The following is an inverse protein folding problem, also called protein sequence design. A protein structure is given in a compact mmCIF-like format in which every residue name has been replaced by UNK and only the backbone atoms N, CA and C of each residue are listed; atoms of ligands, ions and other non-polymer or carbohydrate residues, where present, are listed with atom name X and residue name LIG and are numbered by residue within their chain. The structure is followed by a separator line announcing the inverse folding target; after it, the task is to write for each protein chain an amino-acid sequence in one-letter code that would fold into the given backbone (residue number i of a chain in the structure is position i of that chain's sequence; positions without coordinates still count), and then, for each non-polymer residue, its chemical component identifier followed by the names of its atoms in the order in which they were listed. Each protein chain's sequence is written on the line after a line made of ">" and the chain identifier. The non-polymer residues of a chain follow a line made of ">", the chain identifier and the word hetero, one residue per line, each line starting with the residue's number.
data_IF_258656724817
#
_entry.id   IF_258656724817
#
_cell.length_a   1.000
_cell.length_b   1.000
_cell.length_c   1.000
_cell.angle_alpha   90.00
_cell.angle_beta   90.00
_cell.angle_gamma   90.00
#
_symmetry.space_group_name_H-M   'P 1'
#
loop_
_entity.id
_entity.type
_entity.pdbx_description
1 polymer ?
#
# COMPACT_ATOMS: atom_id res chain seq x y z
N UNK A 1 69.81 11.35 -50.65
CA UNK A 1 69.39 10.59 -49.64
C UNK A 1 68.29 10.17 -49.61
N UNK A 2 67.49 8.89 -49.80
CA UNK A 2 66.71 8.88 -50.10
C UNK A 2 66.04 8.39 -48.41
N UNK A 3 65.07 8.54 -48.11
CA UNK A 3 64.00 8.24 -46.95
C UNK A 3 63.25 7.05 -47.40
N UNK A 4 63.63 5.80 -46.42
CA UNK A 4 62.92 4.98 -46.22
C UNK A 4 61.28 4.63 -45.86
N UNK A 5 60.54 3.94 -46.58
CA UNK A 5 59.33 3.29 -46.45
C UNK A 5 58.97 3.45 -44.57
N UNK A 6 58.10 3.02 -44.24
CA UNK A 6 57.36 2.38 -43.05
C UNK A 6 57.12 0.72 -43.28
N UNK A 7 57.72 0.58 -42.07
CA UNK A 7 57.73 -1.26 -42.00
C UNK A 7 56.23 -1.76 -41.65
N UNK A 8 55.94 -2.94 -41.96
CA UNK A 8 54.88 -3.84 -42.21
C UNK A 8 53.66 -3.56 -40.63
N UNK A 9 52.76 -3.60 -40.88
CA UNK A 9 51.59 -3.32 -40.19
C UNK A 9 51.36 -4.29 -38.69
N UNK A 10 51.47 -3.67 -37.37
CA UNK A 10 50.73 -4.00 -36.15
C UNK A 10 49.88 -4.50 -36.51
N UNK A 11 49.08 -5.89 -35.64
CA UNK A 11 48.61 -7.05 -36.06
C UNK A 11 47.22 -6.37 -35.86
N UNK A 12 46.02 -6.71 -36.51
CA UNK A 12 44.63 -6.17 -36.04
C UNK A 12 44.37 -6.90 -34.69
N UNK A 13 44.52 -5.81 -33.89
CA UNK A 13 43.93 -5.95 -32.48
C UNK A 13 42.51 -6.69 -32.60
N UNK A 14 41.87 -7.74 -31.71
CA UNK A 14 41.07 -8.95 -31.65
C UNK A 14 40.04 -7.51 -31.04
N UNK A 15 39.26 -6.44 -31.21
CA UNK A 15 38.31 -5.90 -30.43
C UNK A 15 37.50 -6.63 -29.93
N UNK A 16 37.60 -6.95 -29.11
CA UNK A 16 36.48 -7.79 -27.86
C UNK A 16 35.51 -6.44 -28.15
N UNK A 17 34.05 -6.82 -28.49
CA UNK A 17 32.88 -5.86 -28.73
C UNK A 17 32.83 -5.96 -27.42
N UNK A 18 32.54 -4.44 -27.01
CA UNK A 18 32.46 -3.76 -25.80
C UNK A 18 31.36 -4.13 -24.83
N UNK A 19 31.09 -4.19 -23.66
CA UNK A 19 30.13 -4.97 -22.84
C UNK A 19 29.11 -3.98 -23.00
N UNK A 20 27.98 -5.05 -22.90
CA UNK A 20 26.60 -4.14 -23.49
C UNK A 20 26.46 -3.32 -21.96
N UNK A 21 25.60 -2.27 -22.15
CA UNK A 21 25.12 -0.99 -21.65
C UNK A 21 24.91 -1.88 -20.10
N UNK A 22 23.59 -2.75 -20.20
CA UNK A 22 23.44 -3.27 -18.92
C UNK A 22 24.61 -3.88 -17.57
N UNK A 23 25.50 -4.53 -18.63
CA UNK A 23 26.43 -5.16 -17.78
C UNK A 23 27.67 -4.25 -17.46
N UNK A 24 27.68 -3.16 -17.65
CA UNK A 24 28.07 -2.22 -17.13
C UNK A 24 27.72 -0.86 -15.77
N UNK A 25 26.22 -1.44 -15.28
CA UNK A 25 25.62 -1.21 -14.70
C UNK A 25 25.68 -1.45 -13.33
N UNK A 26 26.07 -2.51 -12.87
CA UNK A 26 26.46 -3.32 -11.88
C UNK A 26 27.60 -2.53 -11.01
N UNK A 27 27.53 -1.42 -10.24
CA UNK A 27 27.95 -0.17 -10.00
C UNK A 27 27.67 -0.21 -8.20
N UNK A 28 27.09 -1.35 -7.81
CA UNK A 28 27.02 -1.77 -6.31
C UNK A 28 26.05 -1.27 -5.91
N UNK A 29 25.16 -0.12 -6.29
CA UNK A 29 24.39 1.00 -6.22
C UNK A 29 23.07 0.58 -6.89
N UNK A 30 22.81 -0.82 -6.80
CA UNK A 30 21.50 -1.32 -7.49
C UNK A 30 20.33 -0.86 -6.35
N UNK A 31 19.29 0.37 -6.56
CA UNK A 31 18.11 0.58 -6.32
C UNK A 31 17.45 -0.45 -5.95
N UNK A 32 16.86 -0.86 -4.35
CA UNK A 32 16.30 -2.25 -3.59
C UNK A 32 15.07 -2.64 -4.91
N UNK A 33 14.98 -3.57 -5.22
CA UNK A 33 13.65 -4.44 -5.51
C UNK A 33 12.63 -3.97 -5.65
N UNK A 34 11.33 -3.74 -6.20
CA UNK A 34 9.83 -3.42 -5.98
C UNK A 34 8.92 -3.95 -6.98
N UNK A 35 8.00 -4.52 -6.64
CA UNK A 35 6.82 -4.83 -7.73
C UNK A 35 6.75 -3.98 -8.23
N UNK A 36 6.17 -2.41 -7.73
CA UNK A 36 5.83 -0.94 -8.51
C UNK A 36 6.57 -0.03 -8.28
N UNK A 37 7.08 1.28 -8.85
CA UNK A 37 7.62 1.59 -9.31
C UNK A 37 6.86 3.48 -9.23
N UNK A 38 6.41 4.25 -9.01
CA UNK A 38 5.76 5.04 -9.82
C UNK A 38 6.68 6.37 -9.85
N UNK A 39 6.59 6.95 -11.04
CA UNK A 39 7.79 8.37 -11.19
C UNK A 39 6.85 9.70 -11.95
N UNK A 40 6.89 10.47 -10.98
CA UNK A 40 6.08 11.60 -11.49
C UNK A 40 7.20 12.89 -11.60
N UNK A 41 6.80 13.01 -13.41
CA UNK A 41 7.81 13.66 -14.27
C UNK A 41 6.78 15.72 -14.22
N UNK A 42 7.90 16.36 -14.62
CA UNK A 42 6.92 17.31 -14.87
C UNK A 42 8.25 18.63 -14.01
N UNK A 43 7.82 19.98 -13.99
CA UNK A 43 8.54 21.16 -13.83
C UNK A 43 7.47 21.67 -13.05
N UNK A 44 8.07 21.67 -11.59
CA UNK A 44 7.36 22.01 -9.86
C UNK A 44 6.98 23.70 -10.26
N UNK A 45 8.24 24.26 -11.22
CA UNK A 45 8.02 26.00 -10.95
C UNK A 45 6.94 26.30 -12.70
N UNK A 46 6.47 25.83 -12.95
CA UNK A 46 5.15 25.73 -14.32
C UNK A 46 3.39 25.05 -14.47
N UNK A 47 3.06 25.17 -13.04
CA UNK A 47 1.70 25.55 -13.11
C UNK A 47 1.27 24.28 -13.37
N UNK A 48 0.43 23.21 -14.01
CA UNK A 48 0.00 22.11 -14.23
C UNK A 48 1.33 21.04 -14.66
N UNK A 49 2.18 21.95 -15.16
CA UNK A 49 3.87 20.86 -15.23
C UNK A 49 4.11 20.37 -14.16
N UNK A 50 3.59 20.64 -12.94
CA UNK A 50 4.11 20.44 -11.54
C UNK A 50 2.94 19.15 -11.00
N UNK A 51 2.17 18.37 -11.77
CA UNK A 51 1.34 17.33 -12.13
C UNK A 51 2.12 15.87 -11.18
N UNK A 52 3.22 15.82 -11.81
CA UNK A 52 3.94 14.59 -11.48
C UNK A 52 4.53 14.84 -9.74
N UNK A 53 5.06 15.80 -9.56
CA UNK A 53 6.36 16.16 -8.59
C UNK A 53 5.11 16.13 -7.35
N UNK A 54 4.11 16.94 -7.55
CA UNK A 54 3.10 17.43 -6.65
C UNK A 54 2.43 15.46 -6.37
N UNK A 55 2.34 14.75 -7.42
CA UNK A 55 1.86 13.54 -7.09
C UNK A 55 2.66 12.24 -6.38
N UNK A 56 3.93 12.56 -6.18
CA UNK A 56 4.80 11.61 -5.84
C UNK A 56 5.03 12.25 -4.24
N UNK A 57 5.02 13.72 -4.22
CA UNK A 57 4.90 14.53 -2.99
C UNK A 57 3.79 14.36 -1.92
N UNK A 58 2.25 14.26 -2.63
CA UNK A 58 0.91 14.06 -2.19
C UNK A 58 1.15 12.15 -1.79
N UNK A 59 1.83 10.83 -2.48
CA UNK A 59 1.91 9.79 -2.22
C UNK A 59 2.74 9.44 -1.10
N UNK A 60 3.80 10.01 -1.03
CA UNK A 60 4.72 10.30 0.05
C UNK A 60 4.46 10.62 1.76
N UNK A 61 3.59 11.77 1.22
CA UNK A 61 2.29 12.30 2.53
C UNK A 61 1.66 11.23 3.20
N UNK A 62 1.02 10.51 2.28
CA UNK A 62 -0.16 9.39 2.68
C UNK A 62 0.66 8.18 3.39
N UNK A 63 1.85 8.09 2.84
CA UNK A 63 2.51 6.65 3.00
C UNK A 63 2.25 5.49 2.02
N UNK A 64 4.39 5.22 1.82
CA UNK A 64 3.74 4.41 0.55
C UNK A 64 3.92 2.63 0.93
N UNK A 65 2.97 1.93 0.38
CA UNK A 65 3.10 0.50 0.99
C UNK A 65 4.29 0.09 0.24
N UNK A 66 4.23 -1.46 1.06
CA UNK A 66 5.70 -2.46 0.94
C UNK A 66 5.83 -2.44 -0.35
N UNK A 67 6.84 -2.90 -1.10
CA UNK A 67 6.85 -3.27 -2.50
C UNK A 67 6.94 -1.94 -3.59
N UNK A 68 6.21 -0.77 -2.72
CA UNK A 68 6.35 0.76 -3.96
C UNK A 68 7.74 1.50 -3.41
N UNK A 69 7.92 1.86 -4.54
CA UNK A 69 8.83 2.72 -4.68
C UNK A 69 8.27 4.06 -5.59
N UNK A 70 8.60 5.50 -5.11
CA UNK A 70 8.20 6.53 -5.26
C UNK A 70 9.63 7.68 -6.09
N UNK A 71 9.36 8.02 -7.19
CA UNK A 71 10.40 8.98 -7.60
C UNK A 71 9.82 10.40 -7.95
N UNK A 72 10.87 10.93 -7.76
CA UNK A 72 10.24 12.71 -8.92
C UNK A 72 11.40 12.39 -9.62
N UNK A 73 10.91 12.44 -10.63
CA UNK A 73 11.92 12.27 -12.17
C UNK A 73 12.09 13.73 -12.60
N UNK A 74 11.71 14.88 -11.82
CA UNK A 74 11.23 15.87 -12.52
C UNK A 74 11.76 16.13 -14.16
N UNK A 75 12.35 16.76 -14.29
CA UNK A 75 12.79 17.12 -16.11
C UNK A 75 13.62 16.39 -16.51
N UNK A 76 14.34 15.76 -15.72
CA UNK A 76 15.22 14.72 -16.23
C UNK A 76 15.11 13.49 -16.58
N UNK A 77 15.31 12.89 -18.09
CA UNK A 77 14.52 11.28 -17.96
C UNK A 77 15.77 10.72 -18.09
N UNK A 78 16.54 10.99 -17.57
CA UNK A 78 17.96 10.36 -17.20
C UNK A 78 17.71 9.32 -15.77
N UNK A 79 17.51 10.19 -14.96
CA UNK A 79 16.47 10.01 -13.44
C UNK A 79 15.91 8.84 -13.79
N UNK A 80 14.94 9.03 -14.87
CA UNK A 80 13.80 8.16 -14.61
C UNK A 80 14.49 7.09 -15.51
N UNK A 81 15.00 7.38 -16.40
CA UNK A 81 15.43 5.13 -17.01
C UNK A 81 16.73 4.42 -15.98
N UNK A 82 17.56 5.09 -14.94
CA UNK A 82 18.37 5.00 -14.38
C UNK A 82 16.97 4.51 -12.57
N UNK A 83 16.23 4.82 -12.59
CA UNK A 83 15.10 4.56 -11.49
C UNK A 83 14.44 3.68 -11.75
N UNK A 84 14.10 3.11 -12.79
CA UNK A 84 13.82 2.13 -13.43
C UNK A 84 14.18 0.50 -12.93
N UNK A 85 15.23 0.35 -12.62
CA UNK A 85 16.13 -0.56 -11.76
C UNK A 85 15.72 -1.39 -11.14
N UNK A 86 15.33 -2.76 -11.80
CA UNK A 86 14.87 -3.16 -9.80
C UNK A 86 13.78 -3.25 -9.73
N UNK A 87 12.70 -2.76 -11.17
CA UNK A 87 10.92 -2.66 -10.93
C UNK A 87 10.23 -3.91 -11.58
N UNK A 88 9.59 -4.33 -11.02
CA UNK A 88 8.60 -5.11 -12.11
C UNK A 88 7.44 -4.39 -12.90
N UNK A 89 7.08 -3.60 -12.35
CA UNK A 89 5.89 -2.62 -13.26
C UNK A 89 6.38 -1.28 -12.86
N UNK A 90 6.51 -0.12 -13.82
CA UNK A 90 6.54 1.10 -13.58
C UNK A 90 4.69 1.93 -14.09
N UNK A 91 4.76 3.51 -13.34
CA UNK A 91 3.96 4.20 -13.79
C UNK A 91 4.29 5.03 -13.95
N UNK A 92 4.80 5.90 -14.77
CA UNK A 92 5.26 7.53 -14.79
C UNK A 92 3.58 8.48 -14.87
N UNK A 93 3.93 9.36 -14.64
CA UNK A 93 2.80 10.46 -14.47
C UNK A 93 3.35 11.67 -14.96
N UNK A 94 2.88 12.49 -15.91
CA UNK A 94 3.02 13.66 -16.18
C UNK A 94 2.18 14.12 -16.83
N UNK A 95 2.80 15.90 -17.38
CA UNK A 95 1.52 16.93 -17.56
C UNK A 95 1.45 16.43 -19.53
N UNK A 96 0.07 16.66 -19.92
CA UNK A 96 0.11 16.86 -21.57
C UNK A 96 -0.26 18.24 -22.06
N UNK A 97 -0.20 18.18 -23.20
CA UNK A 97 -1.04 19.64 -23.76
C UNK A 97 -1.02 19.12 -24.96
N UNK A 98 -2.92 18.51 -25.37
CA UNK A 98 -3.17 17.39 -26.84
C UNK A 98 -4.04 18.90 -27.13
N UNK A 99 -4.32 19.98 -26.26
CA UNK A 99 -5.74 20.22 -26.98
C UNK A 99 -6.83 20.42 -26.57
N UNK A 100 -7.10 19.20 -25.53
CA UNK A 100 -8.38 18.71 -24.98
C UNK A 100 -8.76 19.52 -23.69
N UNK A 101 -9.69 18.82 -23.34
CA UNK A 101 -9.96 19.70 -21.95
C UNK A 101 -9.24 19.45 -20.98
N UNK A 102 -8.96 20.32 -20.16
CA UNK A 102 -8.19 20.76 -18.91
C UNK A 102 -8.58 19.26 -17.96
N UNK A 103 -7.68 18.80 -17.19
CA UNK A 103 -7.54 17.53 -16.21
C UNK A 103 -8.33 16.45 -17.24
N UNK A 104 -7.80 16.30 -18.24
CA UNK A 104 -8.28 15.08 -19.13
C UNK A 104 -6.98 14.02 -18.59
N UNK A 105 -7.81 12.57 -18.28
CA UNK A 105 -6.51 11.60 -18.18
C UNK A 105 -6.70 10.78 -18.96
N UNK A 106 -5.16 10.58 -19.70
CA UNK A 106 -4.59 9.45 -21.01
C UNK A 106 -3.76 8.41 -19.84
N UNK A 107 -4.15 7.24 -20.39
CA UNK A 107 -3.08 6.34 -19.69
C UNK A 107 -3.01 5.55 -20.97
N UNK A 108 -1.89 5.48 -21.08
CA UNK A 108 -1.46 4.60 -22.46
C UNK A 108 -0.11 3.33 -22.37
N UNK A 109 -0.51 2.61 -22.33
CA UNK A 109 0.97 1.24 -21.94
C UNK A 109 2.03 1.88 -22.76
N UNK A 110 3.48 1.85 -22.48
CA UNK A 110 4.19 2.11 -23.09
C UNK A 110 4.44 1.37 -24.42
N UNK A 111 3.89 -0.33 -24.59
CA UNK A 111 4.31 -0.42 -25.84
C UNK A 111 3.67 0.37 -27.36
N UNK A 112 2.24 0.89 -26.48
CA UNK A 112 1.26 1.68 -27.70
C UNK A 112 1.93 3.00 -27.88
N UNK A 113 2.99 3.18 -27.50
CA UNK A 113 4.08 4.40 -27.81
C UNK A 113 4.59 3.85 -28.97
N UNK A 114 4.02 4.10 -30.22
CA UNK A 114 4.59 3.40 -31.94
C UNK A 114 5.82 4.54 -32.01
N UNK A 115 5.77 5.47 -32.17
CA UNK A 115 7.01 6.71 -31.96
C UNK A 115 8.04 7.02 -30.68
N UNK A 116 9.13 5.85 -30.29
CA UNK A 116 9.89 6.28 -29.62
C UNK A 116 10.65 7.38 -30.06
N UNK A 117 11.43 8.41 -29.69
CA UNK A 117 12.31 9.41 -30.36
C UNK A 117 13.68 9.04 -30.50
N UNK A 118 14.50 8.82 -31.56
CA UNK A 118 15.43 8.29 -31.85
C UNK A 118 16.48 8.86 -30.88
N UNK A 119 17.62 7.68 -30.29
CA UNK A 119 18.58 7.98 -29.78
C UNK A 119 19.82 8.78 -30.32
N UNK A 120 19.77 9.24 -31.79
CA UNK A 120 21.08 9.89 -31.86
C UNK A 120 20.28 11.35 -32.29
N UNK A 121 21.20 12.19 -31.14
CA UNK A 121 21.01 13.55 -31.00
C UNK A 121 20.96 13.89 -29.65
N UNK A 122 20.45 13.30 -29.06
CA UNK A 122 20.45 13.19 -27.43
C UNK A 122 21.44 13.97 -26.87
N UNK A 123 20.61 15.61 -26.25
CA UNK A 123 21.10 16.50 -25.39
C UNK A 123 20.37 16.16 -24.06
N UNK A 124 21.08 15.95 -22.83
CA UNK A 124 21.10 15.82 -21.35
C UNK A 124 19.63 16.72 -21.49
N UNK A 125 19.42 18.32 -22.16
CA UNK A 125 18.47 19.10 -21.94
C UNK A 125 17.27 19.27 -22.65
N UNK A 126 17.54 17.83 -23.15
CA UNK A 126 15.85 17.82 -24.45
C UNK A 126 15.27 16.13 -24.09
N UNK A 127 16.53 15.61 -22.91
CA UNK A 127 15.89 14.14 -22.74
C UNK A 127 14.72 14.34 -21.62
N UNK A 128 13.47 13.98 -22.27
CA UNK A 128 12.18 13.86 -21.56
C UNK A 128 11.78 12.13 -21.24
N UNK A 129 10.93 11.81 -20.15
CA UNK A 129 10.42 10.84 -19.99
C UNK A 129 9.98 9.59 -21.50
N UNK A 130 9.65 10.26 -22.10
CA UNK A 130 9.46 9.49 -23.71
C UNK A 130 11.01 8.79 -24.09
N UNK A 131 11.82 9.78 -24.07
CA UNK A 131 13.34 9.45 -24.55
C UNK A 131 13.78 8.10 -23.35
N UNK A 132 13.71 8.52 -22.57
CA UNK A 132 13.75 7.67 -21.35
C UNK A 132 13.14 6.03 -21.49
N UNK A 133 12.30 6.08 -21.92
CA UNK A 133 11.53 4.55 -22.28
C UNK A 133 12.51 3.76 -23.65
N UNK A 134 12.64 4.66 -24.73
CA UNK A 134 13.75 4.51 -25.36
C UNK A 134 14.89 3.91 -24.78
N UNK A 135 15.31 4.59 -24.09
CA UNK A 135 16.95 4.79 -23.86
C UNK A 135 16.61 3.29 -22.58
N UNK A 136 15.84 3.42 -22.00
CA UNK A 136 15.60 1.71 -21.05
C UNK A 136 16.10 0.48 -21.93
N UNK A 137 15.32 0.49 -23.15
CA UNK A 137 15.53 -0.59 -23.83
C UNK A 137 17.24 -0.96 -23.84
N UNK A 138 17.78 0.29 -24.17
CA UNK A 138 18.83 -0.14 -24.54
C UNK A 138 20.40 -0.32 -23.18
N UNK A 139 19.43 0.72 -22.27
CA UNK A 139 20.33 0.65 -21.04
C UNK A 139 20.41 -0.30 -20.31
N UNK A 140 18.73 -1.24 -19.82
CA UNK A 140 18.66 -1.92 -18.85
C UNK A 140 18.03 -3.87 -19.96
N UNK A 141 18.38 -3.20 -21.01
CA UNK A 141 18.24 -4.84 -21.89
C UNK A 141 17.26 -5.78 -21.30
N UNK A 142 17.57 -6.98 -20.80
CA UNK A 142 16.70 -8.50 -20.22
C UNK A 142 16.33 -7.46 -19.07
N UNK A 143 16.77 -6.43 -18.69
CA UNK A 143 16.08 -6.06 -16.83
C UNK A 143 15.51 -5.04 -17.41
N UNK A 144 14.87 -4.54 -18.13
CA UNK A 144 14.08 -3.77 -18.22
C UNK A 144 12.25 -4.35 -18.03
N UNK A 145 12.13 -3.10 -16.96
CA UNK A 145 10.37 -3.42 -16.73
C UNK A 145 9.40 -3.72 -18.35
N UNK A 146 9.01 -4.62 -18.40
CA UNK A 146 8.02 -5.27 -19.51
C UNK A 146 6.54 -4.23 -19.30
N UNK A 147 5.83 -4.05 -18.16
CA UNK A 147 4.84 -3.46 -17.65
C UNK A 147 4.78 -2.16 -17.16
N UNK A 148 4.92 -1.32 -18.69
CA UNK A 148 4.88 -0.14 -18.36
C UNK A 148 3.69 1.04 -18.41
N UNK A 149 3.17 1.77 -17.93
CA UNK A 149 1.76 2.32 -17.89
C UNK A 149 2.35 4.28 -17.52
N UNK A 150 1.62 4.91 -18.74
CA UNK A 150 2.19 6.21 -18.90
C UNK A 150 0.80 6.79 -18.16
N UNK A 151 0.37 7.58 -17.43
CA UNK A 151 -0.56 8.88 -17.05
C UNK A 151 -0.12 9.95 -17.73
N UNK A 152 -1.17 10.68 -18.83
CA UNK A 152 -1.11 11.32 -19.18
C UNK A 152 -1.96 13.08 -18.67
N UNK A 153 -1.90 13.84 -17.28
CA UNK A 153 -2.59 14.93 -17.30
C UNK A 153 -2.62 16.23 -18.30
N UNK A 154 -3.83 16.39 -18.82
CA UNK A 154 -4.26 18.01 -19.91
C UNK A 154 -4.11 18.84 -19.25
N UNK A 155 -3.14 19.82 -19.14
CA UNK A 155 -2.63 21.41 -18.78
C UNK A 155 -3.58 22.05 -18.94
N UNK A 156 -4.19 23.04 -18.43
CA UNK A 156 -5.29 24.23 -18.12
C UNK A 156 -3.81 25.60 -18.44
N UNK A 157 -2.60 25.37 -17.58
CA UNK A 157 -1.83 26.83 -17.86
C UNK A 157 -0.39 26.00 -17.01
N UNK A 158 0.82 26.68 -17.84
CA UNK A 158 2.23 25.97 -17.82
C UNK A 158 2.90 27.60 -16.84
N UNK A 159 1.70 28.82 -17.08
CA UNK A 159 2.74 29.50 -16.47
C UNK A 159 3.56 29.57 -14.77
N UNK A 160 4.63 30.38 -15.09
CA UNK A 160 5.78 30.32 -14.18
C UNK A 160 5.28 30.28 -12.49
N UNK A 161 5.30 29.70 -11.21
CA UNK A 161 5.15 30.02 -10.13
C UNK A 161 3.41 29.81 -9.80
N UNK A 162 2.65 29.82 -11.00
CA UNK A 162 1.51 29.06 -10.57
C UNK A 162 1.08 27.88 -9.66
N UNK A 163 0.29 27.76 -8.94
CA UNK A 163 -0.45 26.21 -8.01
C UNK A 163 -1.00 25.62 -9.81
N UNK A 164 -1.22 23.86 -9.32
CA UNK A 164 -2.28 23.13 -10.13
C UNK A 164 -3.12 23.88 -9.98
N UNK A 165 -3.95 23.84 -11.16
CA UNK A 165 -5.45 24.21 -11.91
C UNK A 165 -6.32 23.28 -11.06
N UNK A 166 -7.53 23.52 -10.69
CA UNK A 166 -8.75 22.75 -9.59
C UNK A 166 -8.46 21.29 -10.67
N UNK A 167 -8.95 21.43 -12.12
CA UNK A 167 -9.00 20.69 -12.85
C UNK A 167 -8.11 19.65 -12.80
N UNK A 168 -6.33 20.26 -13.01
CA UNK A 168 -5.75 19.19 -12.72
C UNK A 168 -5.53 18.50 -11.34
N UNK A 169 -5.89 19.64 -10.08
CA UNK A 169 -5.89 18.54 -9.27
C UNK A 169 -6.27 17.67 -8.70
N UNK A 170 -7.69 18.08 -9.34
CA UNK A 170 -8.86 16.94 -9.60
C UNK A 170 -8.82 15.76 -9.93
N UNK A 171 -8.05 16.00 -11.13
CA UNK A 171 -7.33 14.85 -12.20
C UNK A 171 -6.23 13.61 -11.40
N UNK A 172 -5.17 14.44 -10.99
CA UNK A 172 -4.05 13.88 -10.25
C UNK A 172 -4.64 13.18 -8.79
N UNK A 173 -5.61 13.52 -8.41
CA UNK A 173 -6.41 12.55 -7.13
C UNK A 173 -6.93 11.51 -8.04
N UNK A 174 -7.16 11.64 -8.83
CA UNK A 174 -7.83 10.54 -9.77
C UNK A 174 -7.07 9.68 -10.16
N UNK A 175 -5.64 9.67 -10.82
CA UNK A 175 -4.69 9.31 -10.84
C UNK A 175 -4.54 8.56 -10.22
N UNK A 176 -4.05 8.88 -8.64
CA UNK A 176 -4.03 8.51 -7.54
C UNK A 176 -4.66 7.20 -7.15
N UNK A 177 -5.89 7.46 -7.29
CA UNK A 177 -7.00 6.52 -7.01
C UNK A 177 -6.80 5.33 -8.18
N UNK A 178 -6.83 6.00 -9.20
CA UNK A 178 -6.52 4.42 -10.42
C UNK A 178 -4.82 3.85 -9.70
N UNK A 179 -3.56 4.33 -9.65
CA UNK A 179 -2.32 3.40 -9.26
C UNK A 179 -3.26 2.85 -7.76
N UNK A 180 -3.37 3.48 -7.01
CA UNK A 180 -3.74 2.60 -5.73
C UNK A 180 -4.54 1.11 -5.95
N UNK A 181 -5.57 1.36 -7.24
CA UNK A 181 -6.60 0.45 -7.58
C UNK A 181 -6.12 -0.83 -8.07
N UNK A 182 -5.00 -0.52 -9.13
CA UNK A 182 -5.07 -1.14 -10.58
C UNK A 182 -3.40 -1.54 -10.07
N UNK A 183 -2.70 -1.04 -9.62
CA UNK A 183 -0.95 -1.24 -9.64
C UNK A 183 -0.37 -1.44 -8.36
N UNK A 184 -0.81 -0.69 -7.05
CA UNK A 184 -0.26 -1.21 -6.06
C UNK A 184 -0.02 -2.33 -5.84
N UNK A 185 1.01 -3.64 -4.99
CA UNK A 185 1.13 -4.64 -4.92
C UNK A 185 0.01 -4.80 -4.33
N UNK A 186 -1.42 -5.54 -4.59
CA UNK A 186 -2.02 -6.62 -3.93
C UNK A 186 -0.90 -6.93 -3.20
N UNK A 187 -1.42 -7.45 -1.52
CA UNK A 187 -0.85 -8.04 -0.82
C UNK A 187 -1.48 -9.67 -1.63
N UNK A 188 -0.33 -10.26 -1.66
CA UNK A 188 -0.95 -11.42 -2.36
C UNK A 188 -1.88 -12.32 -1.63
N UNK A 189 -2.61 -13.54 -1.80
CA UNK A 189 -2.98 -14.52 -1.02
C UNK A 189 -2.30 -14.40 0.70
N UNK A 190 -2.79 -14.01 1.35
CA UNK A 190 -2.09 -14.29 2.69
C UNK A 190 -2.68 -14.99 3.36
N UNK A 191 -1.90 -15.58 4.46
CA UNK A 191 -2.45 -16.54 5.85
C UNK A 191 -2.34 -16.26 6.98
N UNK A 192 -4.08 -16.09 7.55
CA UNK A 192 -4.52 -16.48 8.77
C UNK A 192 -4.51 -17.52 9.22
N UNK A 193 -4.45 -17.49 10.66
CA UNK A 193 -4.19 -18.79 11.86
C UNK A 193 -5.63 -18.18 12.58
N UNK A 194 -6.26 -19.38 12.37
CA UNK A 194 -7.51 -19.59 13.54
C UNK A 194 -7.12 -20.20 14.75
N UNK A 195 -7.36 -19.71 15.50
CA UNK A 195 -6.61 -20.98 16.81
C UNK A 195 -7.26 -21.70 17.31
N UNK A 196 -7.51 -22.86 18.06
CA UNK A 196 -8.47 -24.33 18.39
C UNK A 196 -9.40 -23.34 19.67
N UNK A 197 -9.00 -22.35 20.76
CA UNK A 197 -10.20 -21.17 21.15
C UNK A 197 -10.78 -20.12 20.30
N UNK A 198 -10.48 -20.07 18.90
CA UNK A 198 -11.32 -19.36 18.34
C UNK A 198 -10.81 -17.75 18.20
N UNK A 199 -9.50 -17.74 17.85
CA UNK A 199 -8.78 -16.29 17.68
C UNK A 199 -8.49 -16.48 16.26
N UNK A 200 -8.74 -15.73 15.52
CA UNK A 200 -8.57 -15.11 14.36
C UNK A 200 -6.96 -14.34 14.86
N UNK A 201 -5.90 -14.70 13.86
CA UNK A 201 -4.36 -14.07 13.92
C UNK A 201 -3.94 -13.61 12.33
N UNK A 202 -4.01 -12.25 12.43
CA UNK A 202 -3.68 -11.69 11.08
C UNK A 202 -2.03 -11.07 11.50
N UNK A 203 -1.14 -10.95 10.29
CA UNK A 203 0.02 -10.52 10.27
C UNK A 203 0.13 -9.46 10.32
N UNK A 204 1.12 -8.71 10.78
CA UNK A 204 1.36 -7.45 10.70
C UNK A 204 0.92 -6.26 9.68
N UNK A 205 1.94 -6.87 8.15
CA UNK A 205 1.15 -6.04 7.26
C UNK A 205 0.21 -6.47 6.63
N UNK A 206 -0.69 -7.38 7.07
CA UNK A 206 -2.12 -7.24 6.34
C UNK A 206 -2.98 -6.56 7.26
N UNK A 207 -2.84 -6.43 8.51
CA UNK A 207 -3.45 -5.80 9.41
C UNK A 207 -3.10 -4.02 9.02
N UNK A 208 -2.14 -3.72 9.47
CA UNK A 208 -1.60 -2.16 9.20
C UNK A 208 -2.25 -1.79 7.09
N UNK A 209 -2.20 -3.31 6.40
CA UNK A 209 -2.40 -2.36 5.17
C UNK A 209 -4.33 -1.94 5.12
N UNK A 210 -4.86 -3.17 5.88
CA UNK A 210 -6.65 -3.04 5.24
C UNK A 210 -7.11 -3.04 6.55
N UNK A 211 -6.79 -2.75 7.76
CA UNK A 211 -7.54 -2.37 8.83
C UNK A 211 -6.70 -1.14 9.81
N UNK A 212 -6.34 -0.24 9.30
CA UNK A 212 -5.95 1.31 9.51
C UNK A 212 -6.54 1.81 11.57
N UNK A 213 -8.06 1.37 10.96
CA UNK A 213 -8.34 1.49 12.97
C UNK A 213 -8.67 1.09 13.53
N UNK A 214 -8.07 -0.76 13.67
CA UNK A 214 -7.69 -2.13 14.44
C UNK A 214 -9.55 -1.93 15.05
N UNK A 215 -10.35 -2.43 13.79
CA UNK A 215 -11.43 -2.73 14.55
C UNK A 215 -12.04 -3.16 12.85
N UNK A 216 -12.92 -3.93 12.74
CA UNK A 216 -13.51 -4.73 11.83
C UNK A 216 -15.16 -5.30 12.59
N UNK A 217 -15.76 -5.34 11.58
CA UNK A 217 -17.23 -6.28 10.91
C UNK A 217 -16.78 -7.52 10.76
N UNK A 218 -17.42 -9.05 11.22
CA UNK A 218 -16.84 -10.11 10.87
C UNK A 218 -18.05 -10.79 10.48
N UNK A 219 -18.90 -11.10 9.04
CA UNK A 219 -19.34 -12.45 8.74
C UNK A 219 -19.16 -13.84 8.23
N UNK A 220 -19.74 -14.69 8.63
CA UNK A 220 -19.45 -16.06 7.85
C UNK A 220 -20.53 -17.06 7.63
N UNK A 221 -20.65 -17.52 6.11
CA UNK A 221 -22.33 -17.77 5.66
C UNK A 221 -21.55 -19.60 5.46
N UNK A 222 -20.83 -20.32 6.42
CA UNK A 222 -20.50 -21.39 6.35
C UNK A 222 -19.24 -22.36 5.61
N UNK A 223 -18.63 -21.17 4.87
CA UNK A 223 -17.35 -21.53 3.99
C UNK A 223 -16.42 -20.49 3.68
N UNK A 224 -17.38 -19.45 3.81
CA UNK A 224 -16.30 -18.12 3.77
C UNK A 224 -16.45 -16.92 4.88
N UNK A 225 -15.29 -16.46 5.74
CA UNK A 225 -15.30 -15.62 6.43
C UNK A 225 -14.88 -14.54 5.66
N UNK A 226 -15.15 -13.50 6.18
CA UNK A 226 -15.40 -12.22 5.66
C UNK A 226 -15.61 -11.21 7.22
N UNK A 227 -14.34 -10.40 6.46
CA UNK A 227 -13.82 -8.93 7.56
C UNK A 227 -14.10 -8.24 6.97
N UNK A 228 -14.60 -6.75 7.16
CA UNK A 228 -14.24 -5.88 6.93
C UNK A 228 -14.51 -4.42 7.36
N UNK A 229 -13.49 -4.16 7.60
CA UNK A 229 -12.77 -2.97 8.15
C UNK A 229 -13.73 -1.48 8.27
N UNK A 230 -13.33 -1.24 9.71
CA UNK A 230 -14.31 0.41 10.31
C UNK A 230 -13.24 1.77 9.89
N UNK A 231 -14.24 2.71 9.59
CA UNK A 231 -13.28 3.66 9.68
C UNK A 231 -12.76 4.36 11.34
N UNK A 232 -13.61 3.84 12.19
CA UNK A 232 -13.30 3.93 13.81
C UNK A 232 -14.34 3.31 14.29
N UNK A 233 -14.21 3.21 15.95
CA UNK A 233 -14.06 2.16 16.88
C UNK A 233 -15.42 2.79 17.48
N UNK A 234 -16.48 3.94 17.30
CA UNK A 234 -17.38 4.54 17.69
C UNK A 234 -18.44 4.10 17.09
N UNK A 235 -18.57 3.44 16.42
CA UNK A 235 -19.93 2.45 15.46
C UNK A 235 -19.99 0.75 15.86
N UNK A 236 -19.27 0.25 16.93
CA UNK A 236 -19.37 -0.94 17.07
C UNK A 236 -18.08 -1.40 16.64
N UNK A 237 -18.33 -2.99 16.90
CA UNK A 237 -17.43 -3.63 15.99
C UNK A 237 -16.47 -4.63 16.96
N UNK A 238 -15.52 -5.92 16.07
CA UNK A 238 -14.45 -6.31 16.73
C UNK A 238 -12.98 -5.68 16.62
N UNK A 239 -12.57 -5.62 17.84
CA UNK A 239 -11.67 -5.03 18.47
C UNK A 239 -9.99 -5.94 17.63
N UNK A 240 -9.19 -5.20 16.39
CA UNK A 240 -7.68 -5.72 16.38
C UNK A 240 -7.11 -5.76 16.69
N UNK A 241 -6.80 -6.24 18.39
CA UNK A 241 -5.47 -5.90 19.50
C UNK A 241 -4.52 -6.51 18.93
N UNK A 242 -3.16 -5.51 19.41
CA UNK A 242 -1.72 -6.04 18.83
C UNK A 242 -1.91 -7.32 19.69
N UNK A 243 -1.14 -8.32 18.87
CA UNK A 243 -0.92 -9.65 19.62
C UNK A 243 0.77 -9.67 20.28
N UNK A 244 1.68 -9.03 19.14
CA UNK A 244 3.14 -8.44 19.58
C UNK A 244 3.86 -7.93 19.18
N UNK A 245 4.93 -7.49 19.38
CA UNK A 245 6.02 -6.53 18.82
C UNK A 245 6.18 -6.09 17.58
N UNK A 246 5.99 -7.56 16.76
CA UNK A 246 6.22 -7.33 15.25
C UNK A 246 4.65 -6.62 14.78
N UNK A 247 3.56 -6.53 15.65
CA UNK A 247 2.57 -5.85 15.15
C UNK A 247 1.38 -6.28 14.61
N UNK A 248 1.25 -8.37 14.83
CA UNK A 248 0.27 -8.88 14.58
C UNK A 248 -0.88 -8.52 15.45
N UNK A 249 -1.93 -8.92 14.68
CA UNK A 249 -3.33 -8.67 15.25
C UNK A 249 -4.01 -9.96 15.70
N UNK A 250 -4.45 -10.01 16.40
CA UNK A 250 -5.92 -10.75 16.90
C UNK A 250 -7.22 -10.17 17.41
N UNK A 251 -8.09 -11.13 17.25
CA UNK A 251 -9.49 -10.93 17.14
C UNK A 251 -10.23 -12.27 17.75
N UNK A 252 -11.37 -12.29 18.32
CA UNK A 252 -11.98 -13.49 19.05
C UNK A 252 -12.96 -13.33 17.86
N UNK A 253 -13.33 -14.62 16.93
CA UNK A 253 -14.68 -15.05 16.09
C UNK A 253 -15.46 -15.63 16.19
N UNK A 254 -14.86 -16.39 17.53
CA UNK A 254 -16.33 -17.99 18.09
C UNK A 254 -17.28 -17.67 17.55
N UNK A 255 -18.09 -16.45 18.18
CA UNK A 255 -19.70 -15.99 17.63
C UNK A 255 -19.65 -16.22 16.30
N UNK A 256 -19.17 -15.35 16.05
CA UNK A 256 -19.43 -15.33 14.19
C UNK A 256 -18.72 -16.79 13.47
N UNK A 257 -18.35 -17.35 14.41
CA UNK A 257 -18.64 -18.91 13.26
C UNK A 257 -19.26 -20.06 13.85
N UNK A 258 -19.97 -19.51 14.27
CA UNK A 258 -21.13 -19.73 15.25
C UNK A 258 -20.96 -21.11 16.22
N UNK A 259 -19.75 -21.12 16.68
CA UNK A 259 -19.31 -21.80 18.01
C UNK A 259 -18.46 -23.18 16.99
N UNK A 260 -18.51 -23.26 15.47
CA UNK A 260 -18.14 -24.14 15.08
C UNK A 260 -16.57 -24.75 15.59
N UNK A 261 -15.94 -25.64 15.29
CA UNK A 261 -14.38 -25.87 15.78
C UNK A 261 -13.63 -25.40 14.50
N UNK A 262 -13.40 -24.71 14.19
CA UNK A 262 -12.01 -24.43 13.39
C UNK A 262 -10.73 -23.85 13.61
N UNK A 263 -10.08 -24.55 13.56
CA UNK A 263 -8.89 -24.27 13.84
C UNK A 263 -7.86 -24.77 12.42
N UNK A 264 -6.97 -23.75 12.35
CA UNK A 264 -5.39 -24.29 11.13
C UNK A 264 -5.25 -22.55 10.38
N UNK A 265 -4.55 -22.69 9.66
CA UNK A 265 -4.06 -21.87 9.01
C UNK A 265 -4.77 -21.64 7.25
N UNK A 266 -5.28 -20.72 6.72
CA UNK A 266 -6.38 -20.12 6.08
C UNK A 266 -6.39 -19.35 5.15
N UNK A 267 -5.69 -19.29 3.64
CA UNK A 267 -5.70 -18.82 2.55
C UNK A 267 -6.80 -17.29 3.00
N UNK A 268 -6.30 -15.96 2.24
CA UNK A 268 -7.32 -15.17 2.86
C UNK A 268 -6.34 -14.08 1.74
N UNK A 269 -7.34 -13.42 1.07
CA UNK A 269 -7.75 -12.49 -0.27
C UNK A 269 -8.05 -11.15 0.18
N UNK A 270 -8.42 -10.25 -0.19
CA UNK A 270 -8.72 -8.63 -0.09
C UNK A 270 -9.30 -8.50 -1.62
N UNK A 271 -10.46 -8.53 -1.33
CA UNK A 271 -11.73 -7.79 -2.42
C UNK A 271 -11.67 -6.72 -2.16
N UNK A 272 -11.13 -5.34 -3.79
CA UNK A 272 -10.77 -4.60 -3.07
C UNK A 272 -12.28 -3.71 -4.25
N UNK A 273 -12.80 -4.43 -4.33
CA UNK A 273 -14.66 -4.03 -5.25
C UNK A 273 -15.61 -3.91 -4.00
N UNK A 274 -15.64 -5.04 -2.58
CA UNK A 274 -15.68 -4.79 -1.51
C UNK A 274 -15.10 -4.00 -0.63
N UNK A 275 -13.94 -3.97 -0.68
CA UNK A 275 -13.31 -3.54 0.60
C UNK A 275 -13.29 -4.51 1.36
N UNK A 276 -13.69 -5.93 1.22
CA UNK A 276 -13.23 -7.09 2.56
C UNK A 276 -12.68 -7.95 2.44
N UNK A 277 -11.88 -8.69 3.53
CA UNK A 277 -10.97 -9.93 3.52
C UNK A 277 -11.60 -11.01 3.45
N UNK A 278 -11.54 -11.74 2.41
CA UNK A 278 -12.21 -13.18 2.52
C UNK A 278 -11.18 -14.35 2.81
N UNK A 279 -12.07 -15.24 3.90
CA UNK A 279 -10.57 -16.53 4.51
C UNK A 279 -11.49 -17.64 4.43
N UNK A 280 -10.80 -18.32 3.21
CA UNK A 280 -11.57 -19.91 3.10
C UNK A 280 -11.36 -21.15 4.29
N UNK A 281 -12.56 -21.21 4.91
CA UNK A 281 -12.56 -22.07 5.46
C UNK A 281 -12.70 -23.40 5.48
N UNK A 282 -13.10 -23.57 3.78
CA UNK A 282 -13.03 -25.20 3.52
C UNK A 282 -12.09 -25.69 3.06
N UNK A 283 -11.37 -26.51 3.85
CA UNK A 283 -10.76 -27.88 3.03
C UNK A 283 -10.85 -28.82 2.13
N UNK A 284 -10.21 -28.47 0.65
CA UNK A 284 -10.20 -30.20 0.05
C UNK A 284 -10.17 -31.30 0.96
N UNK A 285 -11.13 -31.89 0.84
CA UNK A 285 -11.62 -33.47 1.78
C UNK A 285 -10.52 -34.26 1.27
N UNK A 286 -8.91 -34.08 1.07
CA UNK A 286 -8.22 -35.06 0.74
C UNK A 286 -7.20 -34.90 1.97
N UNK A 287 -6.97 -35.32 2.58
CA UNK A 287 -6.43 -35.57 3.72
C UNK A 287 -7.04 -36.76 4.89
N UNK A 288 -7.98 -37.50 5.20
CA UNK A 288 -8.09 -38.47 6.09
C UNK A 288 -7.38 -39.88 5.18
N UNK A 289 -6.23 -40.02 5.96
CA UNK A 289 -5.05 -41.16 6.06
C UNK A 289 -4.07 -41.07 6.57
N UNK A 290 -3.51 -40.54 7.64
CA UNK A 290 -2.53 -41.23 8.27
C UNK A 290 -2.66 -40.91 9.78
N UNK A 291 -3.24 -41.90 10.29
CA UNK A 291 -3.67 -42.90 11.73
C UNK A 291 -2.77 -44.70 11.81
N UNK A 292 -1.75 -44.40 10.59
CA UNK A 292 -0.80 -45.54 11.04
C UNK A 292 0.66 -45.73 11.25
N UNK A 293 1.00 -46.17 12.01
CA UNK A 293 2.55 -46.59 12.27
C UNK A 293 3.20 -45.63 13.35
N UNK A 294 3.72 -46.08 14.57
CA UNK A 294 4.24 -47.42 15.03
C UNK A 294 4.84 -47.68 16.48
N UNK A 295 3.83 -49.01 16.63
CA UNK A 295 4.52 -49.62 18.15
C UNK A 295 5.58 -50.16 17.83
N UNK A 296 6.71 -49.03 18.72
CA UNK A 296 7.67 -49.34 19.16
C UNK A 296 8.08 -49.96 20.73
N UNK A 297 8.72 -51.58 20.86
CA UNK A 297 8.67 -51.81 22.01
C UNK A 297 10.30 -51.15 22.45
N UNK A 298 10.12 -51.23 24.04
CA UNK A 298 11.27 -50.64 24.57
C UNK A 298 11.35 -50.95 25.87
N UNK A 299 12.12 -52.10 26.64
CA UNK A 299 12.23 -52.15 27.97
C UNK A 299 12.86 -51.49 29.12
N UNK A 300 12.85 -51.14 30.22
CA UNK A 300 13.77 -50.74 31.54
C UNK A 300 13.84 -49.27 31.29
N UNK A 301 13.57 -48.73 32.34
CA UNK A 301 14.17 -49.19 33.38
C UNK A 301 13.44 -47.97 34.90
N UNK A 302 13.41 -48.91 35.97
CA UNK A 302 12.25 -48.19 36.64
C UNK A 302 13.20 -47.08 37.60
N UNK A 303 12.74 -45.99 38.11
CA UNK A 303 13.07 -45.05 39.16
C UNK A 303 12.51 -43.77 39.41
N UNK A 304 11.85 -43.27 39.94
CA UNK A 304 11.56 -42.73 40.95
C UNK A 304 9.45 -42.41 40.83
N UNK A 305 9.48 -42.16 42.71
CA UNK A 305 8.15 -41.87 43.29
C UNK A 305 7.16 -41.15 42.90
N UNK A 306 6.01 -41.46 43.11
CA UNK A 306 5.15 -40.16 42.96
C UNK A 306 4.75 -39.52 44.34
N UNK A 307 4.49 -38.47 44.47
CA UNK A 307 3.95 -37.43 46.04
C UNK A 307 2.73 -37.39 45.43
N UNK A 308 1.59 -37.80 46.29
CA UNK A 308 0.07 -37.44 46.63
C UNK A 308 -0.09 -36.41 48.04
N UNK A 309 -0.42 -35.52 47.81
CA UNK A 309 -1.28 -34.91 48.64
C UNK A 309 -1.92 -33.43 48.47
N UNK A 310 -2.74 -33.04 47.91
CA UNK A 310 -4.00 -31.93 48.87
C UNK A 310 -5.27 -32.52 48.83
N UNK A 311 -5.86 -32.04 49.80
CA UNK A 311 -7.17 -32.48 50.69
C UNK A 311 -8.56 -32.33 49.92
N UNK A 312 -9.41 -32.18 49.16
CA UNK A 312 -10.73 -32.21 49.05
C UNK A 312 -11.09 -32.15 50.26
N UNK A 313 -12.18 -30.88 51.09
CA UNK A 313 -13.43 -30.69 51.41
C UNK A 313 -13.58 -30.92 52.90
N UNK A 314 -13.93 -30.51 53.69
CA UNK A 314 -15.18 -30.77 54.99
C UNK A 314 -15.49 -29.25 54.96
N UNK A 315 -16.90 -29.67 54.89
CA UNK A 315 -18.39 -28.63 55.04
C UNK A 315 -18.78 -29.00 56.83
N UNK A 316 -19.16 -27.71 57.16
CA UNK A 316 -20.36 -27.31 58.18
C UNK A 316 -20.75 -26.03 57.97
N UNK A 317 -22.08 -25.58 59.23
CA UNK A 317 -22.68 -25.39 57.75
C UNK A 317 -23.37 -24.24 59.46
N UNK A 318 -24.21 -23.20 58.63
CA UNK A 318 -25.51 -22.45 59.64
C UNK A 318 -25.36 -21.38 60.30
N UNK A 319 -25.44 -20.22 59.67
CA UNK A 319 -26.23 -19.05 60.99
C UNK A 319 -27.20 -17.66 60.13
N UNK A 320 -27.85 -17.69 59.92
CA UNK A 320 -28.83 -17.01 59.85
C UNK A 320 -28.59 -15.56 59.97
N UNK A 321 -28.15 -14.45 59.32
CA UNK A 321 -28.96 -13.08 59.68
C UNK A 321 -29.06 -11.85 58.54
N UNK A 322 -30.59 -12.03 58.49
CA UNK A 322 -31.69 -11.10 57.55
C UNK A 322 -31.27 -9.58 57.86
N UNK A 323 -30.99 -8.84 56.63
CA UNK A 323 -32.09 -7.55 56.44
C UNK A 323 -31.56 -6.97 55.10
N UNK A 324 -33.20 -7.30 54.30
CA UNK A 324 -34.19 -6.37 53.96
C UNK A 324 -33.75 -4.36 54.18
N UNK A 325 -34.11 -4.12 53.32
CA UNK A 325 -34.43 -2.93 53.12
C UNK A 325 -34.08 -1.54 53.04
N UNK A 326 -34.04 -0.65 52.68
CA UNK A 326 -34.64 -0.22 51.28
C UNK A 326 -33.70 1.53 51.03
N UNK A 327 -34.15 1.64 49.91
CA UNK A 327 -33.51 3.27 49.23
C UNK A 327 -34.31 4.37 49.08
N UNK A 328 -33.42 5.66 49.89
CA UNK A 328 -34.36 6.89 49.82
C UNK A 328 -32.92 7.81 48.98
N UNK A 329 -32.83 8.58 48.20
CA UNK A 329 -34.07 9.58 47.49
C UNK A 329 -33.64 10.95 47.88
N UNK A 330 -32.85 11.73 47.05
CA UNK A 330 -33.19 13.12 46.79
C UNK A 330 -32.71 14.32 47.45
N UNK A 331 -32.24 15.44 46.49
CA UNK A 331 -31.78 16.51 46.60
C UNK A 331 -30.99 16.98 45.29
N UNK A 332 -31.33 17.71 44.71
CA UNK A 332 -32.58 18.57 43.95
C UNK A 332 -31.70 20.21 44.35
N UNK A 333 -31.17 20.62 43.33
CA UNK A 333 -31.43 22.03 43.02
C UNK A 333 -30.21 22.61 42.18
N UNK A 334 -30.38 23.02 41.10
CA UNK A 334 -31.42 24.01 40.55
C UNK A 334 -31.02 24.97 39.44
N UNK A 335 -31.52 25.87 38.63
CA UNK A 335 -30.48 26.14 37.90
C UNK A 335 -30.84 27.57 37.34
N UNK A 336 -29.90 28.72 36.91
CA UNK A 336 -30.53 29.51 36.82
C UNK A 336 -29.43 30.10 35.87
N UNK A 337 -29.27 30.86 34.61
CA UNK A 337 -30.42 31.35 33.60
C UNK A 337 -30.52 32.99 33.82
N UNK A 338 -31.26 32.97 32.19
CA UNK A 338 -30.85 34.56 31.84
C UNK A 338 -30.12 34.84 30.50
N UNK A 339 -30.06 34.15 29.17
CA UNK A 339 -31.01 35.75 28.39
C UNK A 339 -30.30 37.21 29.19
N UNK A 340 -30.22 37.81 27.51
CA UNK A 340 -30.97 38.57 26.88
C UNK A 340 -30.00 38.83 25.30
N UNK A 341 -30.69 39.20 24.57
CA UNK A 341 -30.84 40.05 23.17
C UNK A 341 -31.88 40.71 23.10
N UNK A 342 -31.54 42.13 22.92
CA UNK A 342 -31.87 42.32 21.12
C UNK A 342 -30.84 43.68 20.63
N UNK A 343 -31.05 44.01 19.60
CA UNK A 343 -31.14 44.79 17.97
C UNK A 343 -30.57 46.05 18.23
N UNK A 344 -29.64 46.30 17.47
CA UNK A 344 -29.88 47.55 16.55
C UNK A 344 -28.95 48.00 15.63
N UNK A 345 -29.82 48.58 14.36
CA UNK A 345 -29.27 48.90 13.46
C UNK A 345 -30.15 50.52 13.51
N UNK A 346 -29.10 51.83 13.31
CA UNK A 346 -29.30 52.24 11.80
C UNK A 346 -28.49 53.32 11.15
N UNK A 347 -28.25 52.75 10.09
CA UNK A 347 -27.94 54.29 8.63
C UNK A 347 -26.61 55.30 9.29
N UNK A 348 -26.00 55.33 7.99
CA UNK A 348 -26.02 56.50 7.34
C UNK A 348 -25.43 56.84 6.07
N UNK A 349 -24.88 57.06 5.00
CA UNK A 349 -24.75 58.51 3.90
C UNK A 349 -23.08 57.87 3.47
N UNK A 350 -22.57 57.91 3.19
CA UNK A 350 -22.76 58.54 1.33
C UNK A 350 -21.83 59.32 0.61
N UNK A 351 -21.44 59.20 -0.46
CA UNK A 351 -20.50 59.70 -1.72
C UNK A 351 -20.02 59.06 -2.44
N UNK A 352 -20.20 58.50 -3.24
CA UNK A 352 -20.39 59.27 -4.70
C UNK A 352 -19.32 60.05 -5.65
N UNK A 353 -19.25 59.62 -6.77
CA UNK A 353 -18.01 60.35 -7.93
C UNK A 353 -16.99 60.05 -8.65
N UNK A 354 -17.45 59.11 -10.07
CA UNK A 354 -17.04 59.39 -11.16
C UNK A 354 -15.51 59.64 -11.30
N UNK A 355 -14.55 58.79 -11.69
CA UNK A 355 -14.45 59.42 -13.80
C UNK A 355 -14.20 57.45 -14.38
#
# INVERSE_FOLDING_TARGET
>A
MAWSEPGPGLGAGTTHPAPPPHALLDDGFAPEACDLLVIGCGNILRGDDAVGPVLIRTLFTRGVPDGVRIVDGGTSGMDVAFGMRGARRVVIVDAAHTGAEAGTIYQVPAAELEELPPIDGLHTHNFRWDHALAFSEWLLGPERPTDITVFLVEVATIDFGAPLTREVDEAMHQVIRLIDRDFYPRSGTSTVEITDDGYLHLGAELANARFPADVCVASFDGAVLELIPLIGAANGGLVLRQRNAAGDRTVLIHEVLGFRPVAGRFSASWDDAKGVLSVQLVGDDSGEEDRHGTRGDDRGDPGVRPVDGLPLGDQRPGSRATSRLDPQVVGAREPGGRRDSPNSNPASRAGGGQR
#
